data_IF_641956078586
#
_entry.id   IF_641956078586
#
_cell.length_a   1.000
_cell.length_b   1.000
_cell.length_c   1.000
_cell.angle_alpha   90.00
_cell.angle_beta   90.00
_cell.angle_gamma   90.00
#
_symmetry.space_group_name_H-M   'P 1'
#
loop_
_entity.id
_entity.type
_entity.pdbx_description
1 polymer ?
#
# COMPACT_ATOMS: atom_id res chain seq x y z
N UNK A 1 -52.65 47.55 -20.33
CA UNK A 1 -51.26 47.68 -19.03
C UNK A 1 -50.85 46.37 -18.49
N UNK A 2 -51.23 45.53 -18.18
CA UNK A 2 -51.46 44.49 -16.86
C UNK A 2 -50.26 43.07 -17.62
N UNK A 3 -50.57 43.43 -18.72
CA UNK A 3 -49.82 42.14 -19.66
C UNK A 3 -48.24 42.58 -19.86
N UNK A 4 -47.69 43.64 -19.93
CA UNK A 4 -47.08 44.10 -19.81
C UNK A 4 -45.94 43.91 -18.59
N UNK A 5 -46.44 44.00 -17.30
CA UNK A 5 -45.80 43.81 -16.12
C UNK A 5 -45.58 42.65 -15.87
N UNK A 6 -46.69 42.00 -16.49
CA UNK A 6 -46.24 40.24 -15.97
C UNK A 6 -45.11 39.50 -17.05
N UNK A 7 -45.18 40.03 -18.17
CA UNK A 7 -44.18 39.56 -19.32
C UNK A 7 -42.75 39.92 -18.38
N UNK A 8 -42.37 41.25 -17.81
CA UNK A 8 -41.41 41.79 -16.78
C UNK A 8 -41.50 40.78 -15.73
N UNK A 9 -41.77 40.19 -15.14
CA UNK A 9 -42.03 39.40 -13.60
C UNK A 9 -41.10 38.46 -14.11
N UNK A 10 -41.89 37.43 -15.53
CA UNK A 10 -41.28 35.99 -15.27
C UNK A 10 -39.96 36.46 -16.02
N UNK A 11 -39.59 37.47 -16.67
CA UNK A 11 -38.06 37.26 -17.26
C UNK A 11 -36.79 37.53 -15.90
N UNK A 12 -37.46 38.43 -14.86
CA UNK A 12 -36.64 38.35 -13.80
C UNK A 12 -36.50 37.23 -12.39
N UNK A 13 -37.63 36.77 -12.44
CA UNK A 13 -37.94 35.11 -12.10
C UNK A 13 -36.80 34.15 -12.41
N UNK A 14 -37.05 33.92 -14.56
CA UNK A 14 -35.77 34.02 -14.67
C UNK A 14 -34.38 33.74 -14.35
N UNK A 15 -33.87 34.97 -14.67
CA UNK A 15 -32.56 35.28 -14.03
C UNK A 15 -32.43 35.20 -12.66
N UNK A 16 -33.08 35.45 -11.36
CA UNK A 16 -33.16 34.73 -10.29
C UNK A 16 -33.05 33.31 -9.81
N UNK A 17 -33.74 32.47 -10.97
CA UNK A 17 -33.45 30.97 -10.99
C UNK A 17 -32.14 30.83 -11.58
N UNK A 18 -31.39 30.84 -12.55
CA UNK A 18 -30.22 31.05 -13.13
C UNK A 18 -28.90 30.96 -12.22
N UNK A 19 -29.17 32.15 -11.07
CA UNK A 19 -28.45 32.52 -10.37
C UNK A 19 -28.36 31.39 -9.05
N UNK A 20 -29.35 30.56 -9.50
CA UNK A 20 -29.33 29.34 -8.08
C UNK A 20 -28.46 27.73 -8.66
N UNK A 21 -27.67 27.97 -9.53
CA UNK A 21 -27.03 27.14 -10.45
C UNK A 21 -25.55 27.20 -10.47
N UNK A 22 -25.18 27.98 -9.15
CA UNK A 22 -23.78 27.99 -9.04
C UNK A 22 -23.81 27.13 -7.57
N UNK A 23 -23.30 26.02 -7.02
CA UNK A 23 -22.66 25.26 -6.07
C UNK A 23 -21.95 25.45 -6.54
N UNK A 24 -20.63 26.01 -6.16
CA UNK A 24 -19.40 25.86 -6.03
C UNK A 24 -19.01 24.31 -5.42
N UNK A 25 -18.30 23.41 -5.87
CA UNK A 25 -17.91 22.35 -5.09
C UNK A 25 -16.47 22.56 -4.93
N UNK A 26 -16.68 22.22 -3.76
CA UNK A 26 -15.54 22.54 -3.05
C UNK A 26 -14.10 21.09 -3.60
N UNK A 27 -13.49 21.54 -3.76
CA UNK A 27 -12.55 20.67 -4.70
C UNK A 27 -11.46 20.22 -3.32
N UNK A 28 -12.04 18.70 -2.98
CA UNK A 28 -10.88 18.46 -1.91
C UNK A 28 -9.62 17.99 -2.19
N UNK A 29 -8.89 18.27 -2.57
CA UNK A 29 -7.05 18.14 -3.30
C UNK A 29 -6.81 17.40 -2.24
N UNK A 30 -6.79 16.01 -2.76
CA UNK A 30 -6.33 15.10 -1.57
C UNK A 30 -4.24 15.02 -1.68
N UNK A 31 -4.01 15.86 -0.93
CA UNK A 31 -2.61 16.07 -0.85
C UNK A 31 -1.90 14.48 -0.75
N UNK A 32 -0.95 14.54 -1.94
CA UNK A 32 -0.42 12.96 -1.76
C UNK A 32 0.67 13.37 -1.03
N UNK A 33 1.08 13.14 0.06
CA UNK A 33 2.17 12.94 0.89
C UNK A 33 3.14 11.88 0.78
N UNK A 34 4.39 12.52 0.98
CA UNK A 34 5.88 11.18 -0.11
C UNK A 34 5.29 10.31 1.21
N UNK A 35 6.43 9.39 0.51
CA UNK A 35 5.62 8.14 1.20
C UNK A 35 7.89 8.08 1.95
N UNK A 36 7.53 7.93 3.03
CA UNK A 36 8.95 8.00 4.13
C UNK A 36 9.33 6.08 4.19
N UNK A 37 10.48 6.11 4.09
CA UNK A 37 10.76 4.35 4.77
C UNK A 37 12.25 4.56 5.45
N UNK A 38 12.18 3.80 6.37
CA UNK A 38 13.30 3.50 7.34
C UNK A 38 14.62 2.86 7.34
N UNK A 39 13.51 1.36 6.74
CA UNK A 39 14.38 0.62 7.00
C UNK A 39 16.14 -0.26 6.29
N UNK A 40 15.91 0.85 4.86
CA UNK A 40 17.18 0.21 4.69
C UNK A 40 18.24 1.41 4.98
N UNK A 41 17.67 2.64 5.36
CA UNK A 41 19.02 3.47 5.51
C UNK A 41 19.10 3.81 7.56
N UNK A 42 18.09 3.03 7.98
CA UNK A 42 18.12 3.51 9.74
C UNK A 42 17.46 4.79 10.19
N UNK A 43 17.11 5.42 9.36
CA UNK A 43 16.77 7.26 9.01
C UNK A 43 15.65 7.14 8.15
N UNK A 44 14.77 8.44 8.48
CA UNK A 44 13.56 8.50 7.72
C UNK A 44 14.29 9.14 6.31
N UNK A 45 13.98 8.83 4.93
CA UNK A 45 14.45 9.02 3.82
C UNK A 45 13.36 8.48 2.73
N UNK A 46 12.99 9.60 1.91
CA UNK A 46 12.16 9.77 0.76
C UNK A 46 12.41 8.60 -0.27
N UNK A 47 11.21 7.46 -0.21
CA UNK A 47 11.42 6.57 -1.54
C UNK A 47 12.01 6.67 -2.55
N UNK A 48 11.91 8.34 -3.20
CA UNK A 48 11.75 8.43 -4.64
C UNK A 48 13.84 8.85 -4.24
N UNK A 49 14.00 9.42 -2.93
CA UNK A 49 15.35 10.11 -2.57
C UNK A 49 16.71 9.03 -2.68
N UNK A 50 15.98 7.76 -2.12
CA UNK A 50 16.87 6.59 -1.91
C UNK A 50 17.31 5.95 -3.08
N UNK A 51 18.96 5.51 -3.06
CA UNK A 51 19.64 4.83 -3.95
C UNK A 51 19.23 3.27 -3.96
N UNK A 52 18.57 2.38 -2.97
CA UNK A 52 18.18 1.17 -2.81
C UNK A 52 16.64 0.83 -3.69
N UNK A 53 16.72 -0.39 -3.55
CA UNK A 53 15.35 -1.07 -4.49
C UNK A 53 14.61 -1.16 -2.96
N UNK A 54 13.42 -0.49 -2.81
CA UNK A 54 12.38 -0.97 -2.52
C UNK A 54 10.81 -1.13 -2.49
N UNK A 55 10.21 -2.29 -2.22
CA UNK A 55 9.38 -2.37 -2.60
C UNK A 55 8.66 -2.29 -0.94
N UNK A 56 7.41 -1.59 -1.11
CA UNK A 56 6.49 -1.62 0.13
C UNK A 56 5.11 -1.94 -0.37
N UNK A 57 4.84 -3.24 0.72
CA UNK A 57 3.64 -3.76 0.62
C UNK A 57 2.85 -3.39 1.86
N UNK A 58 1.45 -2.60 1.88
CA UNK A 58 1.03 -2.29 2.80
C UNK A 58 0.05 -3.73 3.47
N UNK A 59 -0.02 -3.68 4.82
CA UNK A 59 -0.94 -4.96 5.33
C UNK A 59 -2.36 -4.69 4.92
N UNK A 60 -3.02 -3.34 4.98
CA UNK A 60 -4.67 -3.47 4.49
C UNK A 60 -4.71 -3.08 3.12
N UNK A 61 -3.98 -3.21 2.14
CA UNK A 61 -3.99 -3.85 0.83
C UNK A 61 -3.88 -4.93 0.52
N UNK A 62 -2.81 -5.96 1.52
CA UNK A 62 -2.96 -7.61 1.24
C UNK A 62 -4.05 -7.57 1.82
N UNK A 63 -4.61 -7.45 2.65
CA UNK A 63 -5.86 -8.11 3.18
C UNK A 63 -6.87 -7.95 2.12
N UNK A 64 -6.98 -6.43 1.53
CA UNK A 64 -8.14 -6.50 0.62
C UNK A 64 -8.00 -7.39 -0.44
N UNK A 65 -7.07 -8.13 -1.18
CA UNK A 65 -6.52 -8.71 -2.42
C UNK A 65 -6.41 -9.78 -1.37
N UNK A 66 -7.44 -10.72 -0.35
CA UNK A 66 -6.96 -11.93 -0.01
C UNK A 66 -5.73 -12.44 0.64
N UNK A 67 -4.69 -11.70 0.69
CA UNK A 67 -3.50 -12.14 1.02
C UNK A 67 -3.13 -12.66 2.42
N UNK A 68 -3.63 -13.54 2.89
CA UNK A 68 -3.61 -13.42 4.47
C UNK A 68 -1.90 -14.28 4.86
N UNK A 69 -1.08 -14.54 4.03
CA UNK A 69 0.05 -14.50 4.55
C UNK A 69 1.18 -13.84 3.77
N UNK A 70 2.25 -13.63 4.63
CA UNK A 70 3.60 -13.30 3.86
C UNK A 70 3.89 -13.79 2.81
N UNK A 71 3.72 -15.01 2.74
CA UNK A 71 4.17 -15.73 1.34
C UNK A 71 3.37 -15.30 0.11
N UNK A 72 2.04 -14.86 0.71
CA UNK A 72 1.15 -14.43 -0.40
C UNK A 72 1.25 -13.30 -0.50
N UNK A 73 2.09 -12.34 0.03
CA UNK A 73 2.34 -10.61 0.13
C UNK A 73 3.59 -11.29 -1.37
N UNK A 74 4.76 -11.70 -1.09
CA UNK A 74 5.97 -11.60 -1.36
C UNK A 74 5.73 -12.19 -2.73
N UNK A 75 5.31 -13.31 -3.00
CA UNK A 75 4.99 -14.07 -4.55
C UNK A 75 4.97 -13.07 -5.14
N UNK A 76 3.90 -12.19 -5.46
CA UNK A 76 3.96 -11.41 -6.48
C UNK A 76 5.16 -10.24 -7.11
N UNK A 77 6.17 -10.40 -6.35
CA UNK A 77 7.32 -9.29 -6.62
C UNK A 77 8.09 -10.11 -7.47
N UNK A 78 8.69 -9.59 -8.18
CA UNK A 78 9.28 -10.53 -9.83
C UNK A 78 10.84 -10.34 -9.22
N UNK A 79 11.20 -9.57 -8.05
CA UNK A 79 12.80 -9.65 -7.49
C UNK A 79 12.88 -10.84 -6.49
N UNK A 80 11.58 -11.63 -6.08
CA UNK A 80 11.32 -12.90 -4.93
C UNK A 80 11.15 -13.66 -5.71
N UNK A 81 11.77 -14.67 -5.46
CA UNK A 81 11.94 -16.56 -5.90
C UNK A 81 11.26 -16.91 -4.20
N UNK A 82 10.76 -18.10 -4.43
CA UNK A 82 10.43 -18.81 -3.11
C UNK A 82 10.68 -20.25 -3.07
N UNK A 83 10.52 -21.27 -2.36
CA UNK A 83 10.49 -22.38 -2.36
C UNK A 83 9.37 -22.51 -1.15
N UNK A 84 8.89 -23.65 -0.85
CA UNK A 84 8.47 -24.19 0.27
C UNK A 84 8.21 -26.02 0.21
N UNK A 85 8.69 -26.16 1.35
CA UNK A 85 8.67 -27.43 1.94
C UNK A 85 8.04 -28.05 2.52
N UNK A 86 6.92 -28.75 1.69
CA UNK A 86 5.91 -29.38 2.57
C UNK A 86 4.46 -29.02 2.05
N UNK A 87 3.57 -29.59 2.78
CA UNK A 87 2.12 -28.84 2.12
C UNK A 87 1.63 -26.88 2.23
N UNK A 88 0.40 -26.94 2.62
CA UNK A 88 0.29 -25.23 3.04
C UNK A 88 1.06 -24.69 3.87
N UNK A 89 1.35 -25.27 5.34
CA UNK A 89 1.78 -25.13 6.27
C UNK A 89 3.24 -25.48 6.55
N UNK A 90 3.94 -25.64 5.20
CA UNK A 90 5.50 -26.17 5.00
C UNK A 90 6.21 -25.00 5.30
N UNK A 91 7.66 -25.32 4.96
CA UNK A 91 8.63 -24.12 5.75
C UNK A 91 8.93 -23.70 4.69
N UNK A 92 9.08 -22.40 4.37
CA UNK A 92 9.69 -21.46 2.96
C UNK A 92 10.43 -20.54 3.53
N UNK A 93 11.18 -20.75 2.09
CA UNK A 93 12.39 -20.30 1.72
C UNK A 93 12.32 -18.80 0.90
N UNK A 94 13.08 -18.10 0.93
CA UNK A 94 12.97 -16.73 -0.06
C UNK A 94 14.44 -16.72 -0.90
N UNK A 95 14.36 -15.99 -1.72
CA UNK A 95 15.33 -16.24 -3.05
C UNK A 95 15.44 -14.74 -3.10
N UNK A 96 16.40 -13.79 -2.76
CA UNK A 96 15.97 -12.08 -3.26
C UNK A 96 17.04 -12.12 -4.25
N UNK A 97 16.76 -12.15 -5.64
CA UNK A 97 17.80 -11.38 -6.54
C UNK A 97 18.37 -12.96 -6.72
N UNK A 98 17.78 -14.08 -6.64
CA UNK A 98 18.80 -15.16 -6.84
C UNK A 98 19.97 -15.76 -5.54
N UNK A 99 19.79 -14.87 -4.56
CA UNK A 99 20.83 -15.42 -3.35
C UNK A 99 20.46 -16.48 -2.51
N UNK A 100 20.94 -16.95 -1.75
CA UNK A 100 20.56 -18.55 -0.72
C UNK A 100 20.01 -17.53 0.12
N UNK A 101 18.60 -18.23 0.02
CA UNK A 101 18.15 -17.77 2.03
C UNK A 101 18.90 -17.28 3.11
N UNK A 102 19.48 -18.32 3.41
CA UNK A 102 20.82 -17.55 4.37
C UNK A 102 21.72 -16.43 4.82
N UNK A 103 21.33 -15.55 3.46
CA UNK A 103 21.79 -14.44 2.91
C UNK A 103 20.36 -13.27 3.65
N UNK A 104 19.50 -13.93 2.91
CA UNK A 104 18.32 -12.94 3.67
C UNK A 104 17.84 -12.85 4.81
N UNK A 105 17.83 -11.23 5.57
CA UNK A 105 17.60 -10.71 6.89
C UNK A 105 15.89 -10.79 7.08
N UNK A 106 15.19 -10.78 8.10
CA UNK A 106 14.01 -10.55 8.50
C UNK A 106 14.16 -9.69 10.02
N UNK A 107 13.74 -8.50 9.52
CA UNK A 107 13.29 -7.80 10.74
C UNK A 107 11.71 -7.59 11.15
N UNK A 108 11.46 -7.90 12.48
CA UNK A 108 10.56 -7.40 12.98
C UNK A 108 10.38 -6.05 13.57
N UNK A 109 9.74 -4.83 12.93
CA UNK A 109 9.80 -4.06 13.85
C UNK A 109 10.83 -3.22 14.42
N UNK A 110 11.99 -4.22 13.30
CA UNK A 110 13.75 -3.45 13.23
C UNK A 110 14.65 -4.31 14.28
N UNK A 111 13.69 -5.35 14.57
CA UNK A 111 14.52 -6.25 15.70
C UNK A 111 15.23 -7.57 14.07
N UNK A 112 16.23 -8.22 14.26
CA UNK A 112 16.34 -9.33 13.51
C UNK A 112 15.09 -10.74 14.26
N UNK A 113 15.32 -10.97 13.44
CA UNK A 113 14.13 -12.67 13.68
C UNK A 113 15.45 -14.11 13.15
N UNK A 114 15.62 -14.75 14.61
CA UNK A 114 16.53 -15.82 14.22
C UNK A 114 15.14 -17.17 14.22
N UNK A 115 15.43 -18.36 13.66
CA UNK A 115 14.94 -19.47 13.64
C UNK A 115 15.49 -20.71 14.78
N UNK A 116 15.53 -20.96 15.81
CA UNK A 116 16.34 -22.19 17.02
C UNK A 116 16.48 -23.15 16.26
N UNK A 117 15.33 -23.35 15.35
CA UNK A 117 15.45 -24.93 14.87
C UNK A 117 16.73 -24.85 13.50
N UNK A 118 17.09 -23.67 12.91
CA UNK A 118 17.95 -23.54 12.17
C UNK A 118 19.30 -23.42 12.52
N UNK A 119 20.33 -24.31 12.09
CA UNK A 119 21.61 -24.43 12.23
C UNK A 119 22.45 -23.04 11.82
N UNK A 120 22.09 -22.58 10.67
CA UNK A 120 22.08 -21.43 9.61
C UNK A 120 21.68 -20.15 9.99
N UNK A 121 20.59 -20.12 10.81
CA UNK A 121 20.07 -18.58 11.19
C UNK A 121 19.30 -18.27 10.57
N UNK A 122 18.48 -18.76 9.62
CA UNK A 122 17.60 -18.04 8.78
C UNK A 122 16.61 -18.53 9.03
N UNK A 123 15.27 -17.33 8.43
CA UNK A 123 13.91 -17.67 8.64
C UNK A 123 13.07 -18.34 7.81
N UNK A 124 12.37 -19.20 8.50
CA UNK A 124 11.41 -20.24 7.59
C UNK A 124 10.03 -20.16 7.67
N UNK A 125 9.62 -19.46 8.59
CA UNK A 125 8.38 -19.18 9.47
C UNK A 125 7.44 -18.23 8.42
N UNK A 126 7.64 -17.91 7.09
CA UNK A 126 6.66 -16.86 6.54
C UNK A 126 5.21 -17.53 5.92
N UNK A 127 5.29 -18.62 6.52
CA UNK A 127 3.66 -18.77 6.05
C UNK A 127 2.67 -19.04 7.63
N UNK A 128 3.45 -18.73 8.72
CA UNK A 128 3.21 -18.34 10.35
C UNK A 128 2.75 -17.38 10.40
N UNK A 129 3.33 -16.10 9.48
CA UNK A 129 3.10 -14.61 10.20
C UNK A 129 2.05 -14.31 9.28
N UNK A 130 0.86 -13.78 9.90
CA UNK A 130 -0.20 -13.38 9.05
C UNK A 130 -0.17 -11.72 9.29
N UNK A 131 -1.25 -11.37 9.18
CA UNK A 131 -1.11 -9.50 8.62
C UNK A 131 -2.17 -9.07 10.15
N UNK A 132 -2.61 -10.14 10.69
CA UNK A 132 -3.83 -9.73 11.96
C UNK A 132 -2.64 -9.17 13.19
#
# INVERSE_FOLDING_TARGET
MKAAKFLGVVFLAGILLAQFSMVAFAEYNDVELEKIIVTPYRTAVSIDQGAASVDVISASSALSEGKFSLTDALKDLSSVDYTTSGGAAGDTSFYIRGANPEHTQVLLDGIKLYDPISTSGYFYAYNYMGFD
#
